data_IF_621780053675
#
_entry.id   IF_621780053675
#
_cell.length_a   1.000
_cell.length_b   1.000
_cell.length_c   1.000
_cell.angle_alpha   90.00
_cell.angle_beta   90.00
_cell.angle_gamma   90.00
#
_symmetry.space_group_name_H-M   'P 1'
#
loop_
_entity.id
_entity.type
_entity.pdbx_description
1 polymer ?
#
# COMPACT_ATOMS: atom_id res chain seq x y z
N UNK A 1 0.82 10.34 19.36
CA UNK A 1 -0.51 10.40 18.14
C UNK A 1 -0.65 9.10 17.99
N UNK A 2 -1.80 8.97 17.71
CA UNK A 2 -2.59 7.42 17.51
C UNK A 2 -3.35 7.97 15.83
N UNK A 3 -3.21 6.66 14.65
CA UNK A 3 -3.56 6.74 13.91
C UNK A 3 -4.11 5.27 13.63
N UNK A 4 -5.73 5.40 13.03
CA UNK A 4 -6.31 3.89 12.82
C UNK A 4 -5.85 3.66 10.95
N UNK A 5 -5.21 3.20 10.96
CA UNK A 5 -5.17 2.42 8.91
C UNK A 5 -6.38 1.25 8.68
N UNK A 6 -7.00 1.72 7.80
CA UNK A 6 -8.36 1.02 6.73
C UNK A 6 -8.17 0.37 5.43
N UNK A 7 -8.08 -0.54 5.27
CA UNK A 7 -8.04 -0.96 4.56
C UNK A 7 -8.96 -2.43 3.66
N UNK A 8 -9.72 -2.22 2.66
CA UNK A 8 -10.14 -3.68 1.97
C UNK A 8 -10.53 -3.51 0.52
N UNK A 9 -10.05 -2.95 -0.12
CA UNK A 9 -9.80 -2.31 -1.16
C UNK A 9 -9.74 -3.88 -2.08
N UNK A 10 -8.46 -4.76 -2.04
CA UNK A 10 -8.23 -6.50 -2.45
C UNK A 10 -8.81 -7.60 -1.95
N UNK A 11 -7.82 -8.39 -1.63
CA UNK A 11 -7.78 -9.58 -1.10
C UNK A 11 -8.35 -10.05 0.36
N UNK A 12 -7.85 -9.07 1.16
CA UNK A 12 -7.98 -8.67 3.04
C UNK A 12 -8.54 -7.50 3.28
N UNK A 13 -9.18 -7.84 4.40
CA UNK A 13 -9.32 -6.06 5.13
C UNK A 13 -8.62 -6.25 6.13
N UNK A 14 -8.30 -5.18 6.18
CA UNK A 14 -7.03 -4.79 7.12
C UNK A 14 -6.67 -3.66 7.94
N UNK A 15 -6.63 -3.99 9.00
CA UNK A 15 -6.59 -2.36 9.80
C UNK A 15 -5.30 -2.10 10.60
N UNK A 16 -4.64 -1.24 11.18
CA UNK A 16 -3.53 -0.90 11.52
C UNK A 16 -3.80 0.14 12.86
N UNK A 17 -3.24 -0.08 14.32
CA UNK A 17 -3.35 1.31 14.83
C UNK A 17 -1.56 1.58 15.03
N UNK A 18 -1.71 2.82 14.36
CA UNK A 18 -0.08 3.01 14.85
C UNK A 18 -0.28 4.30 15.96
N UNK A 19 0.86 3.88 16.97
CA UNK A 19 1.16 4.89 17.66
C UNK A 19 2.33 5.54 18.13
N UNK A 20 2.66 7.12 17.54
CA UNK A 20 3.82 7.47 17.72
C UNK A 20 4.15 8.26 18.85
N UNK A 21 5.38 8.26 19.42
CA UNK A 21 5.87 9.00 19.71
C UNK A 21 6.25 10.37 19.84
N UNK A 22 6.53 11.45 20.98
CA UNK A 22 7.06 12.95 20.08
C UNK A 22 8.54 12.72 19.99
N UNK A 23 9.01 12.01 19.93
CA UNK A 23 10.42 11.75 19.42
C UNK A 23 10.19 11.19 17.60
N UNK A 24 9.08 10.83 17.24
CA UNK A 24 8.85 10.57 15.96
C UNK A 24 8.68 8.86 15.78
N UNK A 25 9.44 8.14 17.31
CA UNK A 25 9.09 6.80 17.13
C UNK A 25 8.05 6.39 17.26
N UNK A 26 7.61 5.03 16.65
CA UNK A 26 6.32 4.20 16.40
C UNK A 26 6.09 2.90 16.65
N UNK A 27 4.82 2.32 16.93
CA UNK A 27 4.51 1.17 17.48
C UNK A 27 3.61 0.82 16.85
N UNK A 28 3.34 -0.35 15.48
CA UNK A 28 2.02 -0.70 15.07
C UNK A 28 1.64 -2.04 15.55
N UNK A 29 0.25 -2.15 15.62
CA UNK A 29 -0.82 -2.79 15.74
C UNK A 29 -1.57 -3.32 14.54
N UNK A 30 -1.42 -4.33 14.06
CA UNK A 30 -2.59 -4.90 12.97
C UNK A 30 -2.89 -6.46 13.05
N UNK A 31 -3.99 -6.11 12.46
CA UNK A 31 -5.03 -7.53 12.06
C UNK A 31 -5.20 -7.07 10.93
N UNK A 32 -5.90 -8.68 10.57
CA UNK A 32 -6.04 -9.06 8.60
C UNK A 32 -7.49 -10.17 8.87
N UNK A 33 -7.36 -10.53 8.03
CA UNK A 33 -8.82 -11.31 7.94
C UNK A 33 -8.78 -12.27 7.32
N UNK A 34 -8.07 -13.67 7.15
CA UNK A 34 -7.36 -14.92 7.02
C UNK A 34 -8.01 -15.56 5.95
N UNK A 35 -9.70 -15.21 5.48
CA UNK A 35 -10.50 -15.83 4.11
C UNK A 35 -10.19 -15.18 3.23
N UNK A 36 -10.32 -14.75 1.88
CA UNK A 36 -10.75 -14.03 0.83
C UNK A 36 -12.05 -13.92 0.71
N UNK A 37 -12.69 -12.74 0.65
CA UNK A 37 -13.97 -12.65 0.54
C UNK A 37 -14.63 -12.60 1.69
N UNK A 38 -14.08 -12.67 2.93
CA UNK A 38 -14.49 -12.42 4.17
C UNK A 38 -14.62 -10.71 4.80
N UNK A 39 -14.53 -10.37 4.10
CA UNK A 39 -13.94 -8.72 4.08
C UNK A 39 -15.03 -7.75 5.28
N UNK A 40 -16.34 -8.09 4.43
CA UNK A 40 -17.67 -7.64 5.73
C UNK A 40 -17.94 -8.04 6.58
N UNK A 41 -18.05 -9.50 6.92
CA UNK A 41 -18.20 -10.39 7.99
C UNK A 41 -17.39 -10.20 8.78
N UNK A 42 -15.96 -10.18 8.51
CA UNK A 42 -14.95 -9.83 9.60
C UNK A 42 -14.42 -8.04 10.28
N UNK A 43 -14.74 -7.33 9.26
CA UNK A 43 -14.04 -5.69 9.50
C UNK A 43 -14.47 -5.33 10.92
N UNK A 44 -15.39 -5.75 11.35
CA UNK A 44 -15.83 -5.32 12.80
C UNK A 44 -15.30 -5.96 13.91
N UNK A 45 -14.73 -7.37 13.83
CA UNK A 45 -14.12 -8.00 14.28
C UNK A 45 -12.67 -7.57 14.45
N UNK A 46 -12.03 -7.64 13.35
CA UNK A 46 -10.94 -6.76 13.17
C UNK A 46 -10.85 -5.63 13.91
N UNK A 47 -11.17 -4.47 14.03
CA UNK A 47 -11.35 -3.45 14.59
C UNK A 47 -11.23 -3.84 15.96
N UNK A 48 -12.56 -4.26 16.34
CA UNK A 48 -12.78 -4.86 17.60
C UNK A 48 -11.25 -4.95 18.17
N UNK A 49 -10.78 -6.08 17.94
CA UNK A 49 -9.52 -6.71 18.30
C UNK A 49 -8.25 -5.74 18.25
N UNK A 50 -8.44 -4.67 17.24
CA UNK A 50 -7.49 -3.16 17.84
C UNK A 50 -7.39 -2.60 18.73
N UNK A 51 -8.80 -2.19 18.91
CA UNK A 51 -9.36 -1.70 19.78
C UNK A 51 -9.45 -1.55 21.46
N UNK A 52 -9.46 -3.28 21.46
CA UNK A 52 -9.75 -3.85 22.44
C UNK A 52 -7.49 -4.48 23.34
N UNK A 53 -6.84 -4.97 22.27
CA UNK A 53 -5.99 -5.47 22.39
C UNK A 53 -5.06 -4.45 24.00
N UNK A 54 -5.13 -5.24 24.46
CA UNK A 54 -4.07 -4.83 25.89
C UNK A 54 -2.73 -4.13 26.25
N UNK A 55 -2.06 -3.88 24.47
CA UNK A 55 -1.25 -3.22 24.35
C UNK A 55 -1.56 -1.57 23.43
N UNK A 56 -2.62 -1.71 23.15
CA UNK A 56 -3.10 -0.47 22.18
C UNK A 56 -4.18 -0.26 22.44
N UNK A 57 -5.15 -0.62 23.89
CA UNK A 57 -6.80 -0.34 23.86
C UNK A 57 -7.16 1.08 23.95
N UNK A 58 -7.83 1.98 23.24
CA UNK A 58 -8.39 2.51 22.82
C UNK A 58 -9.50 3.02 22.66
N UNK A 59 -10.29 4.03 22.80
CA UNK A 59 -11.88 3.88 22.35
C UNK A 59 -11.51 4.68 20.74
N UNK A 60 -12.17 4.48 19.97
CA UNK A 60 -11.96 5.14 18.55
C UNK A 60 -12.23 6.43 18.54
N UNK A 61 -12.94 7.07 20.05
CA UNK A 61 -13.08 8.90 19.61
C UNK A 61 -11.89 9.15 20.11
N UNK A 62 -10.69 8.17 20.35
CA UNK A 62 -9.12 8.79 21.03
C UNK A 62 -8.23 9.20 19.86
N UNK A 63 -8.88 8.49 18.30
CA UNK A 63 -7.75 8.56 17.31
C UNK A 63 -7.92 10.00 17.05
N UNK A 64 -6.59 10.91 16.47
CA UNK A 64 -6.60 11.90 16.35
C UNK A 64 -6.41 11.90 14.25
N UNK A 65 -5.68 10.65 13.94
CA UNK A 65 -6.33 10.59 12.56
C UNK A 65 -6.56 9.55 11.94
N UNK A 66 -7.37 9.36 10.75
CA UNK A 66 -7.76 8.03 9.98
C UNK A 66 -6.85 7.96 8.81
N UNK A 67 -6.66 7.30 8.24
CA UNK A 67 -6.20 6.78 7.19
C UNK A 67 -6.68 5.66 6.45
N UNK A 68 -7.59 5.88 5.03
CA UNK A 68 -7.93 4.66 4.36
C UNK A 68 -7.76 4.80 3.51
N UNK A 69 -7.62 3.62 2.80
CA UNK A 69 -7.83 3.41 1.36
C UNK A 69 -9.00 3.64 0.36
N UNK A 70 -9.27 4.74 -0.32
CA UNK A 70 -9.69 5.16 -1.14
C UNK A 70 -10.38 4.17 -1.78
N UNK A 71 -9.23 3.73 -2.86
CA UNK A 71 -9.47 3.05 -3.66
C UNK A 71 -8.51 3.41 -4.88
N UNK A 72 -7.98 2.93 -5.99
CA UNK A 72 -9.19 1.96 -6.81
C UNK A 72 -9.00 0.00 -5.95
N UNK A 73 -10.12 -0.71 -6.41
CA UNK A 73 -10.07 -2.07 -6.12
C UNK A 73 -11.52 -2.38 -5.91
N UNK A 74 -11.48 -3.43 -5.71
CA UNK A 74 -12.86 -4.22 -5.60
C UNK A 74 -13.97 -3.34 -4.88
N UNK A 75 -15.17 -3.27 -5.97
CA UNK A 75 -16.47 -2.21 -5.55
C UNK A 75 -16.88 -2.77 -4.78
N UNK A 76 -17.04 -3.97 -4.11
CA UNK A 76 -17.33 -4.41 -2.31
C UNK A 76 -16.50 -3.29 -1.14
N UNK A 77 -15.11 -3.78 -2.04
CA UNK A 77 -14.33 -3.45 -1.08
C UNK A 77 -13.82 -2.07 -0.38
N UNK A 78 -13.66 -1.19 -1.46
CA UNK A 78 -13.56 -0.33 -1.24
C UNK A 78 -14.62 0.87 -0.33
N UNK A 79 -16.07 0.09 -1.05
CA UNK A 79 -17.44 0.47 0.18
C UNK A 79 -17.26 0.82 1.02
N UNK A 80 -16.87 -1.07 2.11
CA UNK A 80 -16.13 -1.46 3.59
C UNK A 80 -15.61 -0.46 3.89
N UNK A 81 -14.20 0.11 3.53
CA UNK A 81 -13.16 0.80 4.26
C UNK A 81 -13.69 2.35 4.00
N UNK A 82 -14.38 3.00 3.51
CA UNK A 82 -15.52 3.96 3.39
C UNK A 82 -16.60 4.19 4.53
N UNK A 83 -17.05 3.42 4.37
CA UNK A 83 -18.17 3.21 5.46
C UNK A 83 -17.46 3.15 6.91
N UNK A 84 -16.73 1.87 7.27
CA UNK A 84 -16.01 2.03 8.48
C UNK A 84 -15.93 3.21 9.52
N UNK A 85 -14.78 3.96 7.68
CA UNK A 85 -14.38 5.36 8.39
C UNK A 85 -15.27 6.57 8.25
N UNK A 86 -16.28 6.54 7.58
CA UNK A 86 -17.20 7.53 7.89
C UNK A 86 -18.21 6.85 9.19
N UNK A 87 -18.38 5.80 9.79
CA UNK A 87 -18.61 5.52 11.02
C UNK A 87 -17.68 5.95 12.38
N UNK A 88 -16.57 5.92 11.90
CA UNK A 88 -15.50 5.86 13.27
C UNK A 88 -15.28 7.51 13.23
N UNK A 89 -15.21 8.64 12.14
CA UNK A 89 -15.66 9.56 11.98
C UNK A 89 -16.67 10.56 12.47
N UNK A 90 -17.33 9.77 12.63
CA UNK A 90 -18.98 10.65 13.29
C UNK A 90 -18.60 10.19 14.79
N UNK A 91 -17.89 9.69 15.27
CA UNK A 91 -17.73 9.31 16.66
C UNK A 91 -16.80 10.44 17.56
N UNK A 92 -15.66 10.97 16.49
CA UNK A 92 -14.84 11.98 16.65
C UNK A 92 -14.90 13.22 15.85
N UNK A 93 -15.85 14.24 16.18
CA UNK A 93 -15.60 15.46 15.61
C UNK A 93 -14.37 16.21 14.98
N UNK A 94 -13.34 15.67 15.84
CA UNK A 94 -12.04 16.33 15.49
C UNK A 94 -10.94 14.86 14.59
N UNK A 95 -11.36 14.19 14.25
CA UNK A 95 -10.74 13.47 13.33
C UNK A 95 -10.33 13.67 12.37
N UNK A 96 -9.06 14.20 11.86
CA UNK A 96 -8.13 14.26 10.76
C UNK A 96 -8.71 13.07 9.89
N UNK A 97 -9.30 13.22 8.43
CA UNK A 97 -9.20 12.01 7.74
C UNK A 97 -8.27 11.91 6.74
N UNK A 98 -7.74 11.26 6.08
CA UNK A 98 -6.57 10.90 4.92
C UNK A 98 -7.21 9.88 4.36
N UNK A 99 -7.54 10.75 3.25
CA UNK A 99 -7.84 9.72 2.08
C UNK A 99 -6.89 8.76 0.68
N UNK A 100 -6.35 7.82 0.81
CA UNK A 100 -5.06 7.77 -0.02
C UNK A 100 -5.85 6.08 -1.13
N UNK A 101 -5.39 6.31 -2.23
CA UNK A 101 -5.51 5.31 -3.02
C UNK A 101 -4.58 3.79 -2.70
N UNK A 102 -5.07 2.93 -3.49
CA UNK A 102 -4.34 1.78 -3.13
C UNK A 102 -2.99 1.96 -3.77
N UNK A 103 -2.81 2.56 -5.49
CA UNK A 103 -1.72 2.72 -5.95
C UNK A 103 -0.29 3.52 -5.42
N UNK A 104 -1.05 4.28 -4.50
CA UNK A 104 0.02 5.07 -3.61
C UNK A 104 0.50 4.58 -1.95
N UNK A 105 -0.89 3.62 -1.89
CA UNK A 105 -0.34 2.81 -0.67
C UNK A 105 0.94 1.87 -0.97
N UNK A 106 0.50 1.09 -2.33
CA UNK A 106 1.69 0.15 -2.46
C UNK A 106 3.08 0.93 -2.45
N UNK A 107 3.06 1.95 -3.76
CA UNK A 107 3.93 3.13 -3.78
C UNK A 107 5.14 3.15 -2.30
N UNK A 108 4.05 3.42 -1.72
CA UNK A 108 4.66 3.83 -0.17
C UNK A 108 5.41 2.86 0.18
N UNK A 109 4.49 1.46 0.76
CA UNK A 109 5.27 0.49 1.08
C UNK A 109 7.06 0.50 0.30
N UNK A 110 6.95 0.38 -1.28
CA UNK A 110 7.90 0.59 -1.92
C UNK A 110 9.02 1.31 -1.69
N UNK A 111 8.61 2.29 -1.26
CA UNK A 111 9.51 3.67 -0.63
C UNK A 111 10.65 3.14 0.35
N UNK A 112 9.38 2.55 1.25
CA UNK A 112 9.79 2.46 2.70
C UNK A 112 10.96 1.23 2.52
N UNK A 113 10.67 0.40 1.79
CA UNK A 113 11.54 -0.82 0.98
C UNK A 113 12.85 -0.55 0.80
N UNK A 114 12.88 0.57 0.35
CA UNK A 114 14.00 1.24 -0.77
C UNK A 114 14.96 2.38 0.76
N UNK A 115 14.10 3.01 1.16
CA UNK A 115 14.88 3.79 2.06
C UNK A 115 15.34 2.85 3.22
N UNK A 116 14.96 1.37 3.63
CA UNK A 116 15.47 0.42 4.66
C UNK A 116 17.37 0.28 3.98
N UNK A 117 17.04 -0.23 2.58
CA UNK A 117 18.03 -0.25 2.01
C UNK A 117 19.30 0.58 1.91
N UNK A 118 18.67 1.98 1.21
CA UNK A 118 19.57 3.02 1.66
C UNK A 118 20.41 3.56 2.67
N UNK A 119 19.82 3.22 3.86
CA UNK A 119 20.43 3.12 5.65
C UNK A 119 21.24 2.24 5.61
N UNK A 120 20.84 1.40 5.52
CA UNK A 120 22.21 0.28 5.38
C UNK A 120 23.17 0.46 4.31
N UNK A 121 23.03 1.34 3.40
CA UNK A 121 24.31 1.87 2.73
C UNK A 121 24.26 0.66 1.46
N UNK A 122 23.05 -0.49 1.57
CA UNK A 122 22.90 -1.37 0.53
C UNK A 122 22.40 -0.76 -1.39
N UNK A 123 23.56 -0.96 -1.88
CA UNK A 123 23.11 -0.60 -3.28
C UNK A 123 22.58 -1.90 -4.00
N UNK A 124 21.60 -1.93 -3.80
CA UNK A 124 20.66 -3.29 -4.36
C UNK A 124 19.78 -2.72 -5.66
N UNK A 125 20.16 -3.51 -6.60
CA UNK A 125 20.07 -3.20 -8.12
C UNK A 125 18.43 -2.56 -8.06
N UNK A 126 17.18 -3.49 -7.75
CA UNK A 126 15.84 -3.14 -7.82
C UNK A 126 15.77 -1.69 -7.39
N UNK A 127 16.66 -0.87 -6.46
CA UNK A 127 16.41 0.80 -6.05
C UNK A 127 17.31 1.37 -6.33
N UNK A 128 18.36 1.38 -6.85
CA UNK A 128 19.74 1.73 -7.11
C UNK A 128 19.32 2.42 -8.74
N UNK A 129 19.30 4.06 -8.39
CA UNK A 129 19.09 5.11 -9.61
C UNK A 129 18.12 5.13 -9.81
N UNK A 130 16.62 4.33 -9.40
CA UNK A 130 15.26 4.55 -9.24
C UNK A 130 14.81 5.81 -9.20
N UNK A 131 14.15 6.75 -9.98
CA UNK A 131 13.61 7.69 -9.93
C UNK A 131 11.96 7.82 -9.71
N UNK A 132 11.55 6.74 -10.14
CA UNK A 132 9.72 7.02 -10.06
C UNK A 132 9.53 5.19 -9.59
N UNK A 133 8.12 4.90 -9.15
CA UNK A 133 7.65 4.18 -9.04
C UNK A 133 6.14 4.06 -9.90
N UNK A 134 6.32 2.90 -10.35
CA UNK A 134 5.00 2.36 -11.06
C UNK A 134 4.14 1.83 -10.87
N UNK A 135 3.06 1.87 -10.57
CA UNK A 135 2.39 0.97 -9.54
C UNK A 135 1.44 0.22 -10.50
N UNK A 136 0.78 -0.93 -11.18
CA UNK A 136 -0.13 -1.76 -11.74
C UNK A 136 -0.89 -2.65 -11.04
N UNK A 137 -1.88 -2.57 -10.57
CA UNK A 137 -2.68 -3.40 -9.63
C UNK A 137 -3.64 -4.08 -10.95
N UNK A 138 -3.90 -5.63 -11.11
CA UNK A 138 -4.87 -5.84 -12.15
C UNK A 138 -6.54 -5.53 -11.23
N UNK A 139 -7.06 -5.12 -12.23
CA UNK A 139 -8.32 -4.80 -11.81
C UNK A 139 -9.74 -5.94 -12.85
N UNK A 140 -8.92 -6.99 -12.62
CA UNK A 140 -9.62 -7.96 -13.35
C UNK A 140 -10.34 -7.72 -14.89
N UNK A 141 -10.84 -8.63 -15.59
CA UNK A 141 -11.39 -8.34 -17.03
C UNK A 141 -10.53 -7.64 -18.28
N UNK A 142 -8.69 -8.22 -17.86
CA UNK A 142 -7.85 -7.81 -18.59
C UNK A 142 -7.38 -6.51 -18.71
N UNK A 143 -8.06 -5.75 -17.63
CA UNK A 143 -7.64 -4.43 -16.88
C UNK A 143 -6.59 -4.31 -16.01
N UNK A 144 -6.26 -2.95 -15.78
CA UNK A 144 -5.10 -2.53 -14.80
C UNK A 144 -5.54 -1.16 -14.21
N UNK A 145 -5.50 -1.14 -12.93
CA UNK A 145 -5.59 0.02 -12.56
C UNK A 145 -3.60 0.77 -11.78
N UNK A 146 -3.62 1.90 -13.08
CA UNK A 146 -2.01 2.40 -12.23
C UNK A 146 -1.50 3.79 -12.48
N UNK A 147 -1.00 3.78 -11.81
CA UNK A 147 -0.20 5.11 -11.46
C UNK A 147 1.11 5.32 -11.71
N UNK A 148 2.00 6.58 -11.75
CA UNK A 148 3.32 6.62 -11.35
C UNK A 148 3.53 7.45 -10.63
N UNK A 149 4.51 7.48 -9.63
CA UNK A 149 5.06 8.19 -8.35
C UNK A 149 6.48 8.43 -8.21
N UNK A 150 6.42 9.83 -8.40
CA UNK A 150 8.12 10.49 -7.85
C UNK A 150 8.31 9.41 -6.10
N UNK A 151 9.80 9.84 -5.74
CA UNK A 151 10.66 9.29 -4.61
C UNK A 151 9.93 9.85 -3.15
N UNK A 152 9.34 11.52 -3.59
CA UNK A 152 8.22 11.82 -2.81
C UNK A 152 7.06 11.51 -2.47
N UNK A 153 6.59 10.37 -3.41
CA UNK A 153 5.17 9.93 -3.33
C UNK A 153 3.80 10.45 -4.16
N UNK A 154 4.45 11.69 -4.83
CA UNK A 154 3.64 12.67 -5.59
C UNK A 154 3.09 12.06 -6.71
N UNK A 155 1.70 11.73 -6.92
CA UNK A 155 1.32 11.34 -8.52
C UNK A 155 1.69 12.29 -9.72
N UNK A 156 2.63 11.33 -10.66
CA UNK A 156 2.84 11.89 -11.89
C UNK A 156 1.61 11.82 -12.68
N UNK A 157 0.72 12.94 -13.04
CA UNK A 157 0.05 12.72 -14.50
C UNK A 157 -1.35 12.48 -13.61
N UNK A 158 -1.80 10.78 -13.99
CA UNK A 158 -3.00 10.57 -13.27
C UNK A 158 -3.10 8.83 -13.04
N UNK A 159 -3.84 8.74 -11.80
CA UNK A 159 -4.39 7.21 -11.97
C UNK A 159 -5.26 6.98 -12.96
N UNK A 160 -5.12 5.90 -13.57
CA UNK A 160 -5.59 5.62 -14.64
C UNK A 160 -6.10 3.61 -14.84
N UNK A 161 -7.15 3.42 -15.60
CA UNK A 161 -7.33 2.05 -15.68
C UNK A 161 -7.46 1.85 -17.22
N UNK A 162 -6.52 0.96 -17.44
CA UNK A 162 -5.66 0.28 -19.18
C UNK A 162 -6.26 -0.92 -19.19
N UNK A 163 -5.33 -1.17 -20.33
CA UNK A 163 -5.97 -2.76 -20.76
C UNK A 163 -4.73 -3.13 -20.56
N UNK A 164 -4.56 -4.39 -20.24
CA UNK A 164 -3.54 -5.35 -19.43
C UNK A 164 -1.95 -5.34 -21.27
N UNK A 165 -2.60 -5.58 -22.20
CA UNK A 165 -1.69 -4.98 -23.15
C UNK A 165 -1.22 -4.01 -23.50
N UNK A 166 -1.66 -2.63 -22.82
CA UNK A 166 -0.79 -1.57 -22.86
C UNK A 166 0.15 -1.53 -21.68
N UNK A 167 0.04 -2.21 -20.64
CA UNK A 167 1.06 -2.38 -19.76
C UNK A 167 3.02 -2.80 -20.56
N UNK A 168 2.92 -3.61 -21.88
CA UNK A 168 4.01 -4.17 -22.47
C UNK A 168 4.28 -2.89 -22.88
N UNK A 169 3.58 -1.98 -23.69
CA UNK A 169 4.06 -1.16 -24.76
C UNK A 169 4.60 0.56 -23.61
N UNK A 170 3.80 0.50 -21.89
CA UNK A 170 4.48 1.06 -21.15
C UNK A 170 5.70 0.69 -20.84
N UNK A 171 6.20 -0.39 -20.61
CA UNK A 171 7.79 -0.96 -20.48
C UNK A 171 8.83 -0.68 -21.76
N UNK A 172 8.24 -1.28 -22.71
CA UNK A 172 8.98 -0.29 -23.95
C UNK A 172 9.25 0.96 -24.34
N UNK A 173 8.26 1.79 -23.99
CA UNK A 173 8.23 3.17 -24.25
C UNK A 173 9.51 4.17 -22.69
N UNK A 174 9.62 2.95 -22.09
CA UNK A 174 10.39 3.65 -21.06
C UNK A 174 12.04 3.43 -21.42
N UNK A 175 12.62 3.17 -22.81
CA UNK A 175 13.15 3.27 -23.54
C UNK A 175 13.60 3.78 -25.46
N UNK A 176 11.94 4.09 -25.35
CA UNK A 176 11.77 5.24 -26.99
C UNK A 176 10.89 6.15 -26.19
N UNK A 177 11.72 7.87 -26.67
CA UNK A 177 10.76 8.55 -26.72
C UNK A 177 9.92 8.88 -27.49
N UNK A 178 9.62 7.89 -29.07
CA UNK A 178 8.91 8.00 -29.78
C UNK A 178 7.58 7.12 -29.08
N UNK A 179 7.44 6.45 -28.54
CA UNK A 179 6.47 5.66 -27.69
C UNK A 179 5.98 6.30 -26.83
N UNK A 180 6.53 7.28 -26.31
CA UNK A 180 6.08 8.22 -25.14
C UNK A 180 5.11 9.00 -25.65
N UNK A 181 5.47 10.21 -26.40
CA UNK A 181 5.20 11.02 -27.40
C UNK A 181 3.80 10.73 -28.04
N UNK A 182 3.97 9.20 -28.48
CA UNK A 182 2.78 8.77 -29.40
C UNK A 182 1.69 8.35 -28.11
N UNK A 183 2.36 8.33 -27.23
CA UNK A 183 0.63 7.26 -26.13
C UNK A 183 0.61 9.10 -25.22
N UNK A 184 1.58 9.34 -25.54
CA UNK A 184 0.94 11.01 -24.14
C UNK A 184 1.80 10.33 -22.68
N UNK A 185 2.37 9.34 -22.57
CA UNK A 185 2.82 8.84 -21.43
C UNK A 185 3.88 10.26 -20.70
N UNK A 186 4.10 10.89 -21.03
CA UNK A 186 4.67 12.23 -20.20
C UNK A 186 3.43 12.89 -19.34
N UNK A 187 2.59 13.16 -19.97
CA UNK A 187 1.08 13.82 -19.80
C UNK A 187 0.79 12.49 -18.55
N UNK A 188 0.16 11.13 -19.12
CA UNK A 188 -0.24 10.20 -18.39
C UNK A 188 0.08 9.98 -17.31
N UNK A 189 1.55 9.47 -17.06
CA UNK A 189 2.84 9.04 -16.13
C UNK A 189 3.57 9.62 -15.56
N UNK A 190 3.97 10.87 -16.57
CA UNK A 190 5.08 11.82 -16.09
C UNK A 190 6.36 10.93 -16.33
N UNK A 191 6.44 9.92 -18.00
CA UNK A 191 7.56 9.77 -18.22
C UNK A 191 8.48 10.29 -18.96
N UNK A 192 9.82 10.15 -18.92
CA UNK A 192 10.37 11.39 -19.05
C UNK A 192 11.65 10.38 -19.84
N UNK A 193 12.36 10.29 -20.96
CA UNK A 193 13.44 9.29 -21.53
C UNK A 193 14.49 9.21 -20.83
N UNK A 194 14.89 8.21 -20.37
CA UNK A 194 16.11 7.03 -19.25
C UNK A 194 14.96 7.36 -17.88
N UNK A 195 14.31 7.51 -17.56
CA UNK A 195 13.35 7.32 -16.29
C UNK A 195 13.73 5.98 -15.91
N UNK A 196 14.50 5.81 -14.76
CA UNK A 196 14.88 4.86 -14.27
C UNK A 196 13.63 4.41 -13.26
N UNK A 197 12.84 3.38 -13.78
CA UNK A 197 11.41 2.73 -12.76
C UNK A 197 11.30 2.01 -12.13
N UNK A 198 10.96 1.40 -11.44
CA UNK A 198 10.56 0.83 -10.15
C UNK A 198 9.43 0.07 -10.79
N UNK A 199 8.90 -1.02 -11.25
CA UNK A 199 7.72 -1.90 -11.78
C UNK A 199 7.19 -2.44 -10.53
N UNK A 200 5.64 -2.25 -9.91
CA UNK A 200 5.10 -2.80 -8.47
C UNK A 200 3.84 -3.28 -9.00
N UNK A 201 3.42 -4.47 -8.55
CA UNK A 201 2.32 -4.74 -8.54
C UNK A 201 1.65 -5.83 -8.95
N UNK A 202 0.69 -6.36 -9.01
CA UNK A 202 0.21 -8.21 -9.38
C UNK A 202 -0.08 -8.24 -10.91
N UNK A 203 -0.81 -6.79 -11.34
CA UNK A 203 -1.10 -6.94 -12.58
C UNK A 203 -0.06 -6.90 -13.64
N UNK A 204 1.72 -6.77 -13.36
CA UNK A 204 2.61 -7.47 -13.98
C UNK A 204 2.75 -8.74 -13.60
N UNK A 205 2.43 -9.60 -15.01
CA UNK A 205 2.48 -11.04 -14.70
C UNK A 205 4.16 -11.28 -14.08
N UNK A 206 3.81 -12.71 -13.31
CA UNK A 206 4.83 -12.88 -12.97
C UNK A 206 6.43 -13.00 -13.46
N UNK A 207 5.94 -13.35 -14.76
CA UNK A 207 7.34 -13.22 -15.99
C UNK A 207 7.41 -12.13 -17.02
N UNK A 208 6.34 -10.74 -16.75
CA UNK A 208 6.48 -9.60 -17.55
C UNK A 208 5.90 -8.34 -17.02
N UNK A 209 7.18 -8.01 -17.42
CA UNK A 209 8.65 -8.11 -18.11
C UNK A 209 9.44 -8.81 -17.91
N UNK A 210 10.39 -9.74 -18.14
CA UNK A 210 11.30 -10.56 -17.80
C UNK A 210 11.63 -10.52 -17.18
N UNK A 211 12.08 -10.36 -15.47
CA UNK A 211 13.38 -9.89 -14.95
C UNK A 211 13.26 -8.54 -14.66
N UNK A 212 11.84 -7.73 -14.56
CA UNK A 212 12.55 -6.20 -14.66
C UNK A 212 11.23 -6.01 -13.77
N UNK A 213 10.36 -6.95 -13.35
CA UNK A 213 9.08 -5.99 -12.08
C UNK A 213 9.97 -6.35 -10.65
N UNK A 214 9.91 -5.51 -9.74
CA UNK A 214 10.73 -5.65 -8.16
C UNK A 214 10.21 -6.95 -7.94
N UNK A 215 8.60 -7.45 -8.29
CA UNK A 215 8.96 -8.97 -7.30
C UNK A 215 9.74 -10.28 -7.95
N UNK A 216 9.86 -10.02 -9.62
CA UNK A 216 11.17 -10.58 -10.17
C UNK A 216 12.59 -11.23 -9.12
N UNK A 217 12.82 -9.28 -8.95
CA UNK A 217 13.87 -8.81 -8.73
C UNK A 217 14.13 -8.84 -7.25
N UNK A 218 13.27 -9.03 -6.74
CA UNK A 218 13.36 -9.64 -5.29
C UNK A 218 13.36 -11.34 -4.92
N UNK A 219 13.16 -11.59 -6.13
CA UNK A 219 13.03 -13.49 -6.89
C UNK A 219 14.36 -13.65 -6.60
N UNK A 220 15.49 -12.48 -6.87
CA UNK A 220 17.29 -13.17 -6.95
C UNK A 220 17.49 -13.30 -5.46
N UNK A 221 18.41 -14.34 -4.82
CA UNK A 221 18.82 -14.67 -3.62
C UNK A 221 20.05 -14.14 -3.03
N UNK A 222 20.29 -13.28 -3.99
CA UNK A 222 21.19 -12.40 -3.26
C UNK A 222 20.30 -11.16 -3.00
N UNK A 223 19.85 -10.73 -4.15
CA UNK A 223 18.61 -9.26 -3.16
C UNK A 223 18.16 -9.68 -1.92
N UNK A 224 17.39 -10.58 -2.11
CA UNK A 224 16.72 -11.32 -1.02
C UNK A 224 17.42 -11.31 0.75
N UNK A 225 18.38 -11.75 0.38
CA UNK A 225 19.51 -12.86 1.55
C UNK A 225 20.08 -10.99 2.44
N UNK A 226 20.17 -9.53 1.45
CA UNK A 226 20.47 -8.81 1.68
C UNK A 226 19.29 -7.50 2.65
N UNK A 227 17.96 -7.80 1.53
CA UNK A 227 16.78 -6.85 2.17
C UNK A 227 16.17 -7.22 3.34
N UNK A 228 15.70 -8.39 3.31
CA UNK A 228 15.27 -9.43 4.13
C UNK A 228 15.27 -9.27 5.53
N UNK A 229 16.89 -9.10 6.17
CA UNK A 229 17.25 -8.72 7.57
C UNK A 229 17.03 -7.46 7.97
N UNK A 230 17.03 -6.40 7.12
CA UNK A 230 16.23 -5.02 7.52
C UNK A 230 14.65 -4.73 7.44
N UNK A 231 14.16 -5.58 6.76
CA UNK A 231 12.72 -5.30 6.91
C UNK A 231 12.13 -6.45 8.29
N UNK A 232 12.88 -7.34 8.44
CA UNK A 232 12.80 -8.38 9.63
C UNK A 232 12.90 -7.37 11.22
N UNK A 233 13.88 -6.32 10.77
CA UNK A 233 14.52 -5.64 12.28
C UNK A 233 13.49 -4.73 11.96
N UNK A 234 13.11 -4.23 11.29
CA UNK A 234 12.00 -3.12 10.80
C UNK A 234 11.08 -4.07 11.61
N UNK A 235 10.39 -4.96 11.59
CA UNK A 235 8.92 -5.61 12.12
C UNK A 235 9.19 -5.90 13.53
N UNK A 236 10.03 -6.72 14.21
CA UNK A 236 11.05 -7.01 15.68
C UNK A 236 10.45 -5.68 16.42
N UNK A 237 11.52 -4.15 15.78
CA UNK A 237 11.49 -2.83 16.07
C UNK A 237 9.98 -2.40 16.52
N UNK A 238 9.11 -2.58 15.32
CA UNK A 238 8.23 -1.37 15.49
C UNK A 238 6.65 -2.37 15.22
N UNK A 239 6.40 -3.44 14.86
CA UNK A 239 5.38 -4.32 14.92
C UNK A 239 5.40 -5.21 16.16
N UNK A 240 4.38 -4.78 16.72
CA UNK A 240 3.45 -5.07 18.21
C UNK A 240 2.98 -6.47 18.03
N UNK A 241 3.58 -7.23 18.80
CA UNK A 241 3.03 -9.26 18.67
C UNK A 241 1.50 -8.92 19.95
N UNK A 242 0.47 -9.23 19.20
CA UNK A 242 -0.92 -9.30 20.27
C UNK A 242 -1.04 -9.85 21.76
N UNK A 243 -1.62 -9.57 22.15
CA UNK A 243 -1.35 -9.92 23.47
C UNK A 243 -2.46 -11.05 23.78
N UNK A 244 -2.30 -12.45 24.51
CA UNK A 244 -3.64 -13.58 23.98
C UNK A 244 -4.07 -13.31 25.38
N UNK A 245 -5.69 -13.06 25.25
CA UNK A 245 -6.64 -14.04 26.39
C UNK A 245 -7.89 -14.36 25.95
N UNK A 246 -8.32 -15.45 26.19
CA UNK A 246 -8.66 -16.24 25.47
C UNK A 246 -9.36 -16.67 23.90
N UNK A 247 -9.00 -17.79 23.45
CA UNK A 247 -9.18 -17.77 22.01
C UNK A 247 -9.94 -18.28 20.69
N UNK A 248 -9.62 -17.14 20.90
CA UNK A 248 -9.81 -16.42 19.06
C UNK A 248 -8.74 -15.72 18.97
N UNK A 249 -8.16 -16.42 18.15
CA UNK A 249 -6.77 -15.75 16.97
C UNK A 249 -7.66 -15.49 15.90
N UNK A 250 -7.15 -13.58 15.63
CA UNK A 250 -7.25 -13.34 14.48
C UNK A 250 -5.17 -13.46 14.41
N UNK A 251 -5.23 -14.92 13.73
CA UNK A 251 -4.17 -15.32 13.27
C UNK A 251 -3.56 -14.03 12.15
N UNK A 252 -2.37 -13.39 12.35
CA UNK A 252 -1.09 -13.16 12.14
C UNK A 252 -1.18 -14.78 11.76
N UNK A 253 -1.24 -15.46 10.79
CA UNK A 253 -0.40 -16.30 10.15
C UNK A 253 1.11 -15.67 11.04
N UNK A 254 1.88 -16.27 11.99
CA UNK A 254 2.92 -16.20 12.05
C UNK A 254 3.61 -15.67 10.78
N UNK A 255 4.20 -14.67 10.13
CA UNK A 255 4.31 -14.51 9.08
C UNK A 255 5.61 -15.37 8.73
N UNK A 256 5.07 -16.71 8.20
CA UNK A 256 6.10 -17.77 8.65
C UNK A 256 7.13 -17.77 6.92
N UNK A 257 8.03 -16.75 7.66
CA UNK A 257 9.59 -16.49 7.12
C UNK A 257 10.25 -17.43 6.82
N UNK A 258 9.62 -18.61 6.68
CA UNK A 258 10.31 -20.09 6.35
C UNK A 258 9.70 -19.83 4.46
N UNK A 259 9.61 -19.16 3.78
CA UNK A 259 9.81 -18.53 2.66
C UNK A 259 10.03 -17.26 2.42
N UNK A 260 11.01 -16.64 2.14
CA UNK A 260 11.52 -15.32 2.30
C UNK A 260 10.89 -14.79 0.41
N UNK A 261 10.63 -15.42 -0.76
CA UNK A 261 10.15 -15.35 -1.72
C UNK A 261 9.07 -15.07 -1.94
N UNK A 262 8.04 -16.04 -1.15
CA UNK A 262 6.12 -16.05 -1.10
C UNK A 262 5.91 -14.71 0.02
N UNK A 263 7.13 -14.25 0.59
CA UNK A 263 6.78 -13.11 1.62
C UNK A 263 7.14 -11.42 0.34
N UNK A 264 8.08 -11.52 -0.41
CA UNK A 264 8.70 -10.82 -1.25
C UNK A 264 7.71 -10.93 -2.40
N UNK A 265 6.87 -11.58 -2.69
CA UNK A 265 5.53 -11.57 -3.63
C UNK A 265 4.33 -10.67 -3.49
N UNK A 266 4.08 -11.20 -1.78
CA UNK A 266 3.01 -10.61 -1.00
C UNK A 266 3.49 -9.24 -0.59
N UNK A 267 4.29 -8.79 -0.38
CA UNK A 267 4.77 -7.50 -0.42
C UNK A 267 4.51 -6.58 -1.77
N UNK A 268 5.08 -6.81 -2.51
CA UNK A 268 5.26 -6.47 -3.93
C UNK A 268 3.60 -6.35 -4.71
N UNK A 269 2.51 -7.13 -4.33
CA UNK A 269 1.36 -7.83 -5.32
C UNK A 269 0.55 -6.57 -4.97
N UNK A 270 0.36 -5.77 -3.90
CA UNK A 270 -0.95 -5.44 -3.39
C UNK A 270 -0.67 -4.38 -1.81
N UNK A 271 -1.16 -3.46 -1.22
CA UNK A 271 -0.88 -2.73 -0.21
C UNK A 271 -1.33 -3.12 0.74
N UNK A 272 -0.30 -3.22 1.80
CA UNK A 272 -0.50 -3.33 3.61
C UNK A 272 0.16 -2.26 4.15
N UNK A 273 -0.85 -2.66 4.98
CA UNK A 273 -1.15 -1.70 6.22
C UNK A 273 -0.43 -1.07 7.33
N UNK A 274 0.96 -2.56 7.19
CA UNK A 274 2.37 -2.03 8.25
C UNK A 274 3.58 -1.38 7.93
N UNK A 275 3.48 -1.22 6.69
CA UNK A 275 4.57 -0.23 6.09
C UNK A 275 4.58 1.30 5.46
N UNK A 276 3.37 1.85 6.48
CA UNK A 276 2.75 3.01 5.94
C UNK A 276 3.57 4.28 6.86
N UNK A 277 3.92 3.83 8.01
CA UNK A 277 4.90 4.64 9.01
C UNK A 277 5.25 6.10 8.41
N UNK A 278 6.37 6.04 7.45
CA UNK A 278 6.70 7.45 6.76
C UNK A 278 5.90 8.41 6.18
N UNK A 279 5.28 7.59 5.13
CA UNK A 279 4.27 8.09 4.40
C UNK A 279 2.52 8.78 5.26
N UNK A 280 2.58 8.15 6.70
CA UNK A 280 1.77 8.63 7.31
C UNK A 280 1.92 9.94 7.81
N UNK A 281 3.29 9.69 8.22
CA UNK A 281 3.94 10.98 8.83
C UNK A 281 4.19 12.25 7.91
N UNK A 282 4.32 11.59 6.42
CA UNK A 282 4.34 12.93 5.35
C UNK A 282 2.97 13.33 5.14
N UNK A 283 2.55 12.55 5.00
CA UNK A 283 0.63 12.78 5.05
C UNK A 283 0.03 14.06 6.32
N UNK A 284 0.41 13.91 7.34
CA UNK A 284 -0.10 14.61 8.35
C UNK A 284 1.06 15.84 8.60
N UNK A 285 2.26 15.86 7.80
CA UNK A 285 2.76 16.99 8.44
C UNK A 285 2.35 18.28 6.86
N UNK A 286 2.10 17.61 5.74
CA UNK A 286 1.85 17.88 4.75
C UNK A 286 0.25 18.78 5.03
N UNK A 287 -0.37 18.50 5.98
CA UNK A 287 -2.04 18.52 6.04
C UNK A 287 -2.63 18.46 4.96
N UNK A 288 -2.13 16.90 4.65
CA UNK A 288 -3.06 16.90 3.51
C UNK A 288 -4.18 15.64 4.05
N UNK A 289 -5.20 16.75 4.11
CA UNK A 289 -7.00 15.94 4.91
C UNK A 289 -7.83 15.84 4.01
N UNK A 290 -8.80 14.83 4.27
CA UNK A 290 -10.01 14.38 3.20
C UNK A 290 -10.94 15.23 4.41
N UNK A 291 -12.12 16.11 3.84
CA UNK A 291 -13.42 16.66 4.83
C UNK A 291 -13.79 15.21 5.32
N UNK A 292 -14.42 15.25 6.58
CA UNK A 292 -14.97 14.09 7.25
C UNK A 292 -16.30 14.07 6.87
N UNK A 293 -16.70 15.01 6.09
CA UNK A 293 -18.46 14.97 5.36
C UNK A 293 -18.24 14.45 4.19
N UNK A 294 -17.16 14.41 3.49
CA UNK A 294 -16.87 14.09 1.96
C UNK A 294 -16.23 12.82 1.61
N UNK A 295 -16.46 11.90 2.85
CA UNK A 295 -15.72 10.83 2.48
C UNK A 295 -16.34 9.80 1.27
N UNK A 296 -15.55 9.37 0.26
CA UNK A 296 -16.34 8.66 -0.55
C UNK A 296 -15.22 8.06 -1.37
N UNK A 297 -16.01 6.24 -1.61
CA UNK A 297 -15.14 5.49 -2.54
C UNK A 297 -14.46 6.07 -3.67
N UNK A 298 -13.17 6.10 -4.41
CA UNK A 298 -13.11 6.29 -5.58
C UNK A 298 -13.08 5.05 -6.84
N UNK A 299 -13.56 5.16 -7.58
CA UNK A 299 -13.96 4.42 -8.80
C UNK A 299 -12.98 4.55 -10.20
N UNK A 300 -11.89 4.29 -10.21
CA UNK A 300 -11.32 4.56 -11.78
C UNK A 300 -12.39 3.66 -12.66
N UNK A 301 -12.79 4.16 -13.85
CA UNK A 301 -13.88 3.25 -14.82
C UNK A 301 -13.39 4.01 -16.20
N UNK A 302 -13.17 3.34 -17.47
CA UNK A 302 -13.01 4.10 -18.60
C UNK A 302 -14.39 4.79 -18.88
N UNK A 303 -14.28 6.17 -19.53
CA UNK A 303 -15.61 6.94 -19.98
C UNK A 303 -16.60 6.61 -20.53
N UNK A 304 -16.49 5.20 -21.44
CA UNK A 304 -17.50 4.56 -22.18
C UNK A 304 -18.53 3.86 -21.85
N UNK A 305 -18.79 3.42 -20.75
CA UNK A 305 -19.50 2.42 -20.38
C UNK A 305 -20.79 3.36 -19.44
N UNK A 306 -21.56 3.59 -19.58
CA UNK A 306 -23.36 4.21 -19.50
C UNK A 306 -24.43 3.59 -20.60
#
# INVERSE_FOLDING_TARGET
MNILVLDSSFDKMQAAHYSFNKDGDFQVLSAFSQQKGAHAQQALHILQNIATDPQTSQPYSEYQYLMFNRGPGSFVGTRISTSLTQGIATVNPQLKVIAVSSLQMLAAQIQLLSDLASQANLDLAPFANKTKIFVAIDANMGESYVACFDRELNLLGSEQLIKNAELETIYQALNSPELIAANNYTHKFGFEVKDQVILVGNAWNKYYPVGQTLAQQLGDEVVARNLYPLISQYFEQYLKVPVIEGQTRVAIEADVMDDIFAFFEQITELPDVRFLAPFIQRKIAQQDFTPRLAIEPTYIRDKVTY
#
